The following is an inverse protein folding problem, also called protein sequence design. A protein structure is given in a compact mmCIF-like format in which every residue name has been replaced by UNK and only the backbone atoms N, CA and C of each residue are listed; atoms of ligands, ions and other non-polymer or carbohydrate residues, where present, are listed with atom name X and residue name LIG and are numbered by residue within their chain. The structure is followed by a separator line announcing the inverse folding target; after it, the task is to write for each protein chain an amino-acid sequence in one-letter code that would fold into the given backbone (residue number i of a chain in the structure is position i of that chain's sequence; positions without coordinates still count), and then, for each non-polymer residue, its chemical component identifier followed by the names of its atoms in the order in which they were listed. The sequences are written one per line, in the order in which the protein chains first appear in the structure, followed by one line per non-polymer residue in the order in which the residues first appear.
data_IF_503639995746
#
_entry.id   IF_503639995746
#
_cell.length_a   1.000
_cell.length_b   1.000
_cell.length_c   1.000
_cell.angle_alpha   90.00
_cell.angle_beta   90.00
_cell.angle_gamma   90.00
#
_symmetry.space_group_name_H-M   'P 1'
#
loop_
_entity.id
_entity.type
_entity.pdbx_description
1 polymer ?
#
# COMPACT_ATOMS: atom_id res chain seq x y z
N UNK A 1 -16.75 -7.51 -25.39
CA UNK A 1 -18.44 -7.39 -24.98
C UNK A 1 -17.89 -5.63 -25.03
N UNK A 2 -18.97 -4.74 -25.07
CA UNK A 2 -19.43 -3.63 -25.55
C UNK A 2 -20.28 -3.39 -24.37
N UNK A 3 -20.04 -2.16 -23.14
CA UNK A 3 -21.69 -1.70 -22.17
C UNK A 3 -21.81 -0.57 -23.08
N UNK A 4 -22.95 -0.28 -22.42
CA UNK A 4 -23.94 1.22 -23.07
C UNK A 4 -22.99 2.45 -22.83
N UNK A 5 -22.86 2.83 -24.60
CA UNK A 5 -21.79 4.08 -24.51
C UNK A 5 -20.57 3.72 -25.26
N UNK A 6 -20.48 2.69 -24.81
CA UNK A 6 -18.89 2.24 -25.28
C UNK A 6 -18.88 1.90 -26.80
N UNK A 7 -17.68 1.93 -27.60
CA UNK A 7 -17.51 1.81 -28.62
C UNK A 7 -15.72 1.08 -29.12
N UNK A 8 -15.72 0.45 -30.02
CA UNK A 8 -14.49 -0.19 -30.39
C UNK A 8 -13.82 0.58 -31.38
N UNK A 9 -12.88 1.17 -30.61
CA UNK A 9 -11.77 1.82 -31.51
C UNK A 9 -10.63 0.78 -32.51
N UNK A 10 -10.73 -0.18 -31.71
CA UNK A 10 -9.94 -0.88 -32.48
C UNK A 10 -10.50 -2.42 -31.62
N UNK A 11 -11.28 -3.07 -32.90
CA UNK A 11 -12.15 -4.50 -32.44
C UNK A 11 -11.22 -5.64 -32.56
N UNK A 12 -11.12 -6.42 -31.19
CA UNK A 12 -10.24 -7.37 -30.84
C UNK A 12 -10.83 -8.26 -32.02
N UNK A 13 -10.16 -9.15 -32.68
CA UNK A 13 -10.55 -10.52 -33.43
C UNK A 13 -9.37 -11.66 -32.90
N UNK A 14 -10.20 -12.92 -32.87
CA UNK A 14 -9.99 -14.29 -32.79
C UNK A 14 -8.88 -14.76 -34.23
N UNK A 15 -8.00 -15.08 -34.24
CA UNK A 15 -6.93 -15.70 -34.51
C UNK A 15 -6.53 -17.46 -35.06
N UNK A 16 -7.44 -17.81 -33.92
CA UNK A 16 -7.15 -19.37 -34.01
C UNK A 16 -8.55 -19.94 -33.95
N UNK A 17 -8.61 -21.31 -34.13
CA UNK A 17 -10.16 -21.75 -33.46
C UNK A 17 -9.99 -21.98 -32.58
N UNK A 18 -8.82 -22.34 -31.56
CA UNK A 18 -8.59 -22.76 -29.79
C UNK A 18 -8.84 -21.42 -29.19
N UNK A 19 -9.12 -20.21 -29.42
CA UNK A 19 -9.60 -18.91 -28.93
C UNK A 19 -8.25 -18.63 -28.36
N UNK A 20 -6.81 -19.18 -28.16
CA UNK A 20 -5.92 -18.46 -27.71
C UNK A 20 -4.94 -17.58 -28.33
N UNK A 21 -5.23 -17.50 -29.50
CA UNK A 21 -4.81 -15.59 -30.14
C UNK A 21 -5.54 -14.84 -30.52
N UNK A 22 -5.11 -13.71 -30.27
CA UNK A 22 -6.45 -12.35 -30.35
C UNK A 22 -5.20 -11.45 -30.91
N UNK A 23 -5.98 -10.60 -31.54
CA UNK A 23 -5.88 -9.04 -32.04
C UNK A 23 -5.82 -8.24 -30.67
N UNK A 24 -5.23 -7.06 -30.34
CA UNK A 24 -5.54 -6.31 -29.39
C UNK A 24 -6.80 -5.54 -29.81
N UNK A 25 -7.40 -4.91 -28.61
CA UNK A 25 -8.68 -3.97 -28.76
C UNK A 25 -8.67 -2.86 -27.75
N UNK A 26 -8.82 -1.90 -28.39
CA UNK A 26 -9.50 -0.41 -27.81
C UNK A 26 -10.65 -0.10 -27.37
N UNK A 27 -11.38 0.03 -26.07
CA UNK A 27 -12.40 0.41 -26.26
C UNK A 27 -12.18 1.98 -25.68
N UNK A 28 -13.46 2.48 -26.20
CA UNK A 28 -13.22 4.00 -26.00
C UNK A 28 -14.74 4.55 -25.44
N UNK A 29 -14.86 5.17 -24.14
CA UNK A 29 -16.32 5.14 -23.58
C UNK A 29 -16.46 4.31 -21.68
N UNK A 30 -15.46 3.74 -21.59
CA UNK A 30 -15.70 3.09 -20.13
C UNK A 30 -16.13 4.65 -19.79
N UNK A 31 -17.43 3.69 -18.96
CA UNK A 31 -17.83 4.89 -17.82
C UNK A 31 -17.18 4.40 -16.81
N UNK A 32 -16.90 5.52 -15.95
CA UNK A 32 -16.80 5.16 -14.01
C UNK A 32 -17.72 4.04 -14.01
N UNK A 33 -17.43 3.19 -12.68
CA UNK A 33 -18.47 2.10 -12.48
C UNK A 33 -18.17 0.97 -13.50
N UNK A 34 -18.29 1.08 -14.61
CA UNK A 34 -18.18 0.22 -15.95
C UNK A 34 -18.02 -1.40 -15.28
N UNK A 35 -18.44 -2.41 -16.16
CA UNK A 35 -17.60 -3.39 -15.48
C UNK A 35 -16.05 -3.22 -16.11
N UNK A 36 -15.80 -2.84 -16.97
CA UNK A 36 -14.81 -2.61 -17.75
C UNK A 36 -13.72 -1.89 -16.68
N UNK A 37 -14.11 -1.06 -16.54
CA UNK A 37 -13.45 -0.25 -15.33
C UNK A 37 -13.35 -0.66 -13.62
N UNK A 38 -13.80 -1.93 -13.28
CA UNK A 38 -13.89 -1.84 -11.90
C UNK A 38 -13.24 -3.36 -12.05
N UNK A 39 -13.32 -4.28 -13.08
CA UNK A 39 -12.28 -5.82 -13.75
C UNK A 39 -11.82 -5.49 -14.39
N UNK A 40 -10.54 -6.28 -13.85
CA UNK A 40 -9.23 -7.02 -14.61
C UNK A 40 -9.61 -7.93 -15.53
N UNK A 41 -10.01 -7.60 -16.83
CA UNK A 41 -9.82 -8.69 -17.75
C UNK A 41 -8.60 -9.33 -18.02
N UNK A 42 -7.37 -9.52 -17.85
CA UNK A 42 -6.19 -9.51 -17.73
C UNK A 42 -6.70 -10.86 -19.10
N UNK A 43 -5.86 -9.35 -20.01
CA UNK A 43 -5.98 -9.70 -21.62
C UNK A 43 -5.57 -8.59 -22.59
N UNK A 44 -5.23 -8.91 -24.08
CA UNK A 44 -4.97 -7.92 -24.76
C UNK A 44 -5.97 -6.31 -25.05
N UNK A 45 -6.99 -5.98 -24.23
CA UNK A 45 -7.53 -4.69 -24.27
C UNK A 45 -7.60 -3.03 -23.45
N UNK A 46 -7.27 -2.18 -23.92
CA UNK A 46 -7.47 -1.04 -23.35
C UNK A 46 -8.56 -0.75 -23.37
N UNK A 47 -9.11 0.12 -22.42
CA UNK A 47 -10.28 1.14 -22.64
C UNK A 47 -9.37 2.52 -21.54
N UNK A 48 -9.98 3.31 -22.66
CA UNK A 48 -10.71 4.89 -22.88
C UNK A 48 -11.37 5.39 -22.06
N UNK A 49 -10.56 6.30 -20.63
CA UNK A 49 -11.70 6.84 -19.73
C UNK A 49 -11.68 8.62 -20.67
N UNK A 50 -12.29 9.27 -20.44
CA UNK A 50 -12.23 11.06 -20.46
C UNK A 50 -12.50 11.63 -18.87
N UNK A 51 -11.78 12.38 -18.72
CA UNK A 51 -11.94 13.33 -16.97
C UNK A 51 -11.97 14.80 -17.80
N UNK A 52 -12.95 15.47 -16.97
CA UNK A 52 -12.47 17.31 -17.16
C UNK A 52 -11.06 17.57 -16.55
N UNK A 53 -10.87 17.17 -15.77
CA UNK A 53 -10.07 17.43 -14.99
C UNK A 53 -8.79 16.13 -14.02
N UNK A 54 -7.84 16.65 -13.56
CA UNK A 54 -6.54 15.87 -13.03
C UNK A 54 -7.36 15.40 -12.10
N UNK A 55 -7.92 16.19 -10.84
CA UNK A 55 -8.78 15.57 -9.82
C UNK A 55 -9.37 14.55 -10.47
N UNK A 56 -10.56 14.92 -11.23
CA UNK A 56 -11.51 13.33 -11.79
C UNK A 56 -10.59 12.30 -12.13
N UNK A 57 -9.40 12.53 -12.71
CA UNK A 57 -8.77 11.39 -13.81
C UNK A 57 -7.92 10.71 -12.25
N UNK A 58 -7.71 11.18 -11.36
CA UNK A 58 -6.76 10.47 -10.23
C UNK A 58 -8.28 9.97 -9.12
N UNK A 59 -9.41 10.73 -9.23
CA UNK A 59 -10.66 9.92 -8.79
C UNK A 59 -10.95 8.91 -9.34
N UNK A 60 -10.86 8.97 -10.51
CA UNK A 60 -11.19 7.82 -11.72
C UNK A 60 -10.27 6.41 -11.18
N UNK A 61 -8.82 6.68 -11.51
CA UNK A 61 -7.80 5.89 -10.97
C UNK A 61 -7.38 5.04 -9.22
N UNK A 62 -8.17 6.02 -8.42
CA UNK A 62 -8.52 5.10 -7.02
C UNK A 62 -9.71 4.63 -6.91
N UNK A 63 -10.45 4.78 -7.90
CA UNK A 63 -11.95 4.15 -7.57
C UNK A 63 -12.21 2.77 -7.65
N UNK A 64 -11.22 2.57 -8.30
CA UNK A 64 -10.83 0.47 -8.55
C UNK A 64 -9.99 0.04 -7.39
N UNK A 65 -11.04 -1.54 -6.72
CA UNK A 65 -10.37 -1.76 -5.29
C UNK A 65 -9.20 -2.55 -5.86
N UNK A 66 -7.75 -2.06 -6.62
CA UNK A 66 -6.68 -2.33 -6.94
C UNK A 66 -6.01 -0.99 -6.97
N UNK A 67 -4.97 -1.07 -6.28
CA UNK A 67 -3.74 -0.04 -6.19
C UNK A 67 -2.06 -0.80 -6.56
N UNK A 68 -2.15 -1.19 -7.83
CA UNK A 68 -0.98 -2.29 -7.88
C UNK A 68 0.00 -1.05 -8.61
N UNK A 69 -0.34 -0.87 -9.73
CA UNK A 69 0.65 -0.16 -10.50
C UNK A 69 -0.08 0.84 -11.08
N UNK A 70 0.59 2.54 -11.31
CA UNK A 70 -0.20 3.90 -11.86
C UNK A 70 0.95 4.86 -12.57
N UNK A 71 0.27 5.30 -13.55
CA UNK A 71 1.08 6.42 -14.08
C UNK A 71 0.16 7.56 -14.75
N UNK A 72 1.24 8.69 -14.92
CA UNK A 72 1.22 9.87 -15.42
C UNK A 72 1.99 10.10 -16.23
N UNK A 73 1.52 10.65 -17.60
CA UNK A 73 2.40 11.52 -18.48
C UNK A 73 1.61 12.82 -18.58
N UNK A 74 3.20 13.75 -17.67
CA UNK A 74 3.01 15.18 -17.68
C UNK A 74 4.03 15.77 -17.45
N UNK A 75 4.43 17.15 -17.93
CA UNK A 75 5.43 17.83 -18.11
C UNK A 75 5.10 18.86 -17.39
N UNK A 76 4.21 19.40 -16.42
CA UNK A 76 3.93 20.22 -15.61
C UNK A 76 4.28 19.61 -14.17
N UNK A 77 5.13 19.88 -13.53
CA UNK A 77 5.63 19.65 -12.21
C UNK A 77 4.74 20.05 -10.77
N UNK A 78 3.78 20.49 -11.15
CA UNK A 78 2.77 21.02 -10.56
C UNK A 78 1.75 19.52 -10.22
N UNK A 79 1.72 19.05 -11.67
CA UNK A 79 0.37 18.08 -12.25
C UNK A 79 1.26 16.38 -11.41
N UNK A 80 2.54 16.52 -11.88
CA UNK A 80 3.59 15.38 -10.82
C UNK A 80 3.17 15.09 -9.56
N UNK A 81 3.68 16.51 -8.82
CA UNK A 81 3.62 16.65 -7.74
C UNK A 81 2.19 16.18 -6.57
N UNK A 82 1.13 17.10 -7.60
CA UNK A 82 -0.46 16.78 -6.85
C UNK A 82 -0.72 15.32 -7.20
N UNK A 83 -0.67 14.54 -8.38
CA UNK A 83 -0.70 13.35 -8.73
C UNK A 83 -0.24 12.42 -7.55
N UNK A 84 1.37 12.64 -7.56
CA UNK A 84 2.28 12.05 -6.42
C UNK A 84 1.33 12.07 -5.20
N UNK A 85 1.43 12.52 -4.67
CA UNK A 85 0.29 12.81 -3.50
C UNK A 85 -1.12 12.31 -3.31
N UNK A 86 -1.71 12.15 -4.14
CA UNK A 86 -3.36 11.48 -4.06
C UNK A 86 -3.28 10.56 -4.74
N UNK A 87 -1.92 9.89 -6.03
CA UNK A 87 -2.33 8.57 -6.39
C UNK A 87 -2.18 7.32 -4.86
N UNK A 88 -3.26 6.55 -4.98
CA UNK A 88 -3.39 5.43 -4.31
C UNK A 88 -2.72 3.86 -5.10
N UNK A 89 -1.61 4.03 -5.25
CA UNK A 89 -0.57 2.91 -5.97
C UNK A 89 0.59 2.41 -5.37
N UNK A 90 0.59 1.24 -5.37
CA UNK A 90 1.87 0.69 -4.76
C UNK A 90 3.17 1.34 -5.53
N UNK A 91 3.00 1.30 -6.94
CA UNK A 91 4.29 1.12 -7.90
C UNK A 91 3.94 3.17 -8.88
N UNK A 92 4.41 3.60 -8.94
CA UNK A 92 3.96 5.07 -9.27
C UNK A 92 4.93 5.28 -10.81
N UNK A 93 4.84 5.56 -11.45
CA UNK A 93 5.80 5.91 -12.88
C UNK A 93 5.29 7.42 -13.50
N UNK A 94 6.27 8.04 -13.49
CA UNK A 94 5.75 9.69 -14.20
C UNK A 94 6.95 9.57 -15.38
N UNK A 95 5.90 9.53 -16.88
CA UNK A 95 6.81 9.80 -17.96
C UNK A 95 7.20 8.50 -18.88
N UNK A 96 6.67 7.57 -18.08
CA UNK A 96 7.08 5.93 -18.94
C UNK A 96 6.05 5.05 -18.35
N UNK A 97 6.50 3.94 -19.32
CA UNK A 97 5.50 2.70 -19.11
C UNK A 97 5.32 2.02 -17.87
N UNK A 98 4.10 1.47 -17.12
CA UNK A 98 4.18 1.19 -15.90
C UNK A 98 4.48 -0.40 -15.22
N UNK A 99 5.28 -0.81 -16.30
CA UNK A 99 5.01 -2.13 -16.22
C UNK A 99 6.61 -2.52 -16.32
N UNK A 100 7.44 -4.02 -16.10
CA UNK A 100 8.94 -4.12 -16.85
C UNK A 100 9.79 -3.47 -14.87
N UNK A 101 8.91 -3.65 -13.71
CA UNK A 101 9.46 -3.36 -12.59
C UNK A 101 11.09 -4.36 -12.68
N UNK A 102 12.32 -3.23 -12.07
CA UNK A 102 13.47 -3.66 -11.67
C UNK A 102 13.55 -3.53 -10.74
N UNK A 103 14.05 -5.15 -10.25
CA UNK A 103 14.79 -5.35 -8.55
C UNK A 103 15.68 -4.36 -8.10
N UNK A 104 15.25 -3.91 -6.60
CA UNK A 104 15.94 -3.07 -5.95
C UNK A 104 15.48 -1.15 -6.49
N UNK A 105 15.30 -1.38 -8.01
CA UNK A 105 14.92 -0.12 -8.46
C UNK A 105 13.89 0.61 -8.78
N UNK A 106 12.72 -0.65 -8.88
CA UNK A 106 11.19 -0.38 -8.88
C UNK A 106 10.51 -1.34 -7.59
N UNK A 107 11.27 -1.64 -6.49
CA UNK A 107 10.23 -2.58 -5.67
C UNK A 107 8.60 -2.45 -5.56
N UNK A 108 8.33 -3.79 -6.05
CA UNK A 108 6.93 -4.55 -6.65
C UNK A 108 5.86 -4.89 -6.02
N UNK A 109 4.90 -3.93 -5.27
CA UNK A 109 3.70 -4.44 -4.73
C UNK A 109 2.50 -3.74 -4.68
N UNK A 110 1.78 -4.15 -4.55
CA UNK A 110 0.25 -2.73 -4.55
C UNK A 110 -0.34 -2.77 -3.10
N UNK A 111 -1.11 -1.97 -2.93
CA UNK A 111 -2.47 -1.77 -2.02
C UNK A 111 -3.52 -2.14 -2.41
N UNK A 112 -4.18 -1.93 -1.40
CA UNK A 112 -5.86 -2.29 -1.69
C UNK A 112 -5.83 -3.53 -1.68
N UNK A 113 -6.70 -4.42 -2.73
CA UNK A 113 -6.81 -5.90 -3.03
C UNK A 113 -5.83 -6.15 -3.50
N UNK A 114 -4.43 -5.24 -4.17
CA UNK A 114 -3.47 -5.74 -5.06
C UNK A 114 -2.65 -6.60 -3.96
N UNK A 115 -2.73 -6.83 -2.63
CA UNK A 115 -2.10 -7.46 -1.70
C UNK A 115 -2.92 -7.72 -0.83
N UNK A 116 -2.20 -9.09 0.02
CA UNK A 116 -2.45 -10.02 1.40
C UNK A 116 -1.22 -9.86 2.08
N UNK A 117 -1.60 -8.96 3.49
CA UNK A 117 -0.76 -9.39 4.13
C UNK A 117 -0.35 -8.11 4.89
N UNK A 118 1.16 -7.94 5.44
CA UNK A 118 1.96 -6.82 5.87
C UNK A 118 2.42 -6.12 4.51
N UNK A 119 2.81 -6.77 3.55
CA UNK A 119 2.88 -5.70 2.28
C UNK A 119 4.12 -5.45 2.16
N UNK A 120 4.73 -5.90 2.55
CA UNK A 120 6.93 -5.24 1.84
C UNK A 120 6.72 -5.63 0.61
N UNK A 121 7.40 -4.85 -0.14
CA UNK A 121 7.68 -5.56 -1.90
C UNK A 121 8.75 -5.66 -2.03
N UNK A 122 8.08 -7.04 -3.03
CA UNK A 122 9.42 -7.85 -3.35
C UNK A 122 10.22 -7.05 -4.66
N UNK A 123 11.61 -7.59 -4.23
CA UNK A 123 12.63 -7.08 -4.29
C UNK A 123 13.11 -5.90 -3.32
N UNK A 124 12.28 -5.28 -2.60
CA UNK A 124 12.60 -4.48 -1.33
C UNK A 124 13.44 -4.90 -0.25
N UNK A 125 13.82 -3.65 0.31
CA UNK A 125 14.39 -3.95 1.24
C UNK A 125 13.55 -4.96 3.12
N UNK A 126 12.02 -4.76 2.96
CA UNK A 126 11.98 -5.50 4.53
C UNK A 126 11.06 -6.75 3.85
N UNK A 127 11.23 -7.06 2.41
CA UNK A 127 10.60 -8.49 1.80
C UNK A 127 11.15 -9.79 2.49
N UNK A 128 12.68 -9.90 2.28
CA UNK A 128 12.82 -11.03 3.22
C UNK A 128 12.69 -11.20 4.63
N UNK A 129 12.73 -10.08 5.56
CA UNK A 129 12.64 -9.94 6.92
C UNK A 129 10.78 -10.18 7.83
N UNK A 130 10.04 -10.50 6.40
CA UNK A 130 8.71 -11.02 6.55
C UNK A 130 8.96 -12.86 6.47
N UNK A 131 9.86 -13.52 6.22
CA UNK A 131 9.73 -14.19 6.03
C UNK A 131 10.49 -15.38 7.42
N UNK A 132 9.53 -14.65 8.78
CA UNK A 132 10.60 -15.14 9.75
C UNK A 132 9.55 -14.16 11.47
N UNK A 133 9.94 -14.62 12.03
CA UNK A 133 9.85 -13.98 13.54
C UNK A 133 10.80 -12.89 14.23
N UNK A 134 10.80 -11.37 14.67
CA UNK A 134 11.11 -11.08 15.53
C UNK A 134 10.58 -10.77 16.51
N UNK A 135 12.20 -10.56 17.78
CA UNK A 135 11.58 -10.33 18.82
C UNK A 135 13.08 -9.07 19.60
N UNK A 136 12.24 -8.44 20.56
CA UNK A 136 13.56 -7.35 21.34
C UNK A 136 14.90 -8.16 21.08
N UNK A 137 15.85 -7.66 21.33
CA UNK A 137 17.51 -7.59 21.35
C UNK A 137 17.45 -7.48 22.58
N UNK A 138 19.08 -8.33 23.00
CA UNK A 138 19.46 -8.35 24.54
C UNK A 138 19.65 -7.05 25.25
N UNK A 139 19.91 -6.43 24.26
CA UNK A 139 20.35 -4.93 24.79
C UNK A 139 19.14 -3.83 24.82
N UNK A 140 18.15 -4.62 24.88
CA UNK A 140 16.71 -3.83 25.02
C UNK A 140 16.27 -3.81 26.65
N UNK A 141 15.70 -3.05 27.15
CA UNK A 141 15.20 -3.19 28.45
C UNK A 141 13.94 -4.24 28.52
N UNK A 142 14.11 -4.24 29.66
CA UNK A 142 13.34 -5.83 29.87
C UNK A 142 11.36 -5.46 29.40
N UNK A 143 10.91 -5.97 28.63
CA UNK A 143 9.68 -5.92 27.47
C UNK A 143 8.34 -5.55 28.78
N UNK A 144 7.92 -4.29 28.37
CA UNK A 144 6.28 -4.22 28.84
C UNK A 144 6.59 -3.22 30.25
N UNK A 145 7.97 -2.88 30.25
CA UNK A 145 8.84 -2.07 31.32
C UNK A 145 8.39 -0.38 31.17
N UNK A 146 8.33 0.01 32.44
CA UNK A 146 8.25 2.43 31.38
C UNK A 146 9.94 2.28 30.77
N UNK A 147 11.30 1.80 30.94
CA UNK A 147 12.28 1.89 30.95
C UNK A 147 11.87 0.96 29.12
N UNK A 148 11.05 -0.15 29.00
CA UNK A 148 11.51 -0.47 27.50
C UNK A 148 10.11 0.30 26.53
N UNK A 149 9.59 0.83 27.43
CA UNK A 149 8.29 2.48 26.63
C UNK A 149 9.32 3.38 25.92
N UNK A 150 10.42 3.24 27.23
CA UNK A 150 10.80 5.03 26.66
C UNK A 150 12.21 4.84 25.88
N UNK A 151 12.62 3.61 26.05
CA UNK A 151 13.17 3.15 24.47
C UNK A 151 12.57 2.80 23.37
N UNK A 152 11.25 2.48 23.30
CA UNK A 152 10.86 1.96 22.07
C UNK A 152 10.27 3.61 21.68
N UNK A 153 10.54 4.69 22.33
CA UNK A 153 9.77 6.04 21.57
C UNK A 153 10.83 6.20 20.79
N UNK A 154 12.20 6.78 21.96
CA UNK A 154 13.46 7.14 21.60
C UNK A 154 13.88 6.46 19.94
N UNK A 155 13.26 4.78 20.69
CA UNK A 155 14.20 4.21 18.57
C UNK A 155 12.98 4.51 17.66
N UNK A 156 11.86 5.04 17.98
CA UNK A 156 11.04 5.24 17.06
C UNK A 156 11.12 6.72 15.90
N UNK A 157 11.69 7.68 16.54
CA UNK A 157 12.39 9.07 16.50
C UNK A 157 13.96 8.65 15.61
N UNK A 158 14.37 7.75 16.40
CA UNK A 158 15.91 7.71 15.41
C UNK A 158 15.38 6.67 14.00
N UNK A 159 14.51 5.87 14.13
CA UNK A 159 14.06 5.08 12.62
C UNK A 159 13.73 5.99 11.93
N UNK A 160 12.47 7.15 12.03
CA UNK A 160 11.77 7.57 11.32
C UNK A 160 12.71 9.12 10.68
N UNK A 161 13.38 9.67 11.59
CA UNK A 161 14.51 10.86 11.05
C UNK A 161 15.48 10.31 10.30
N UNK A 162 15.94 8.77 10.20
CA UNK A 162 16.74 7.86 10.21
C UNK A 162 16.37 7.36 8.29
N UNK A 163 15.17 6.77 8.07
CA UNK A 163 15.00 5.64 7.29
C UNK A 163 13.18 5.66 7.32
N UNK A 164 12.19 5.61 7.79
CA UNK A 164 10.91 5.43 7.41
C UNK A 164 10.09 6.97 7.18
N UNK A 165 10.77 7.85 7.52
CA UNK A 165 10.77 9.27 6.94
C UNK A 165 11.23 10.20 6.00
N UNK A 166 11.99 9.02 5.09
CA UNK A 166 12.49 9.45 4.26
C UNK A 166 12.80 9.14 2.85
N UNK A 167 12.65 9.43 1.25
CA UNK A 167 13.22 8.94 0.54
C UNK A 167 13.98 8.67 -0.20
N UNK A 168 14.06 7.15 -0.74
CA UNK A 168 15.36 6.67 -0.55
C UNK A 168 15.17 6.06 -2.42
N UNK A 169 16.57 6.57 -3.02
CA UNK A 169 16.98 6.33 -4.49
C UNK A 169 18.46 5.28 -4.03
N UNK A 170 18.58 4.29 -3.83
CA UNK A 170 19.68 3.61 -4.03
C UNK A 170 20.53 3.14 -5.50
N UNK A 171 19.57 3.83 -6.49
CA UNK A 171 20.01 3.36 -8.00
C UNK A 171 20.52 4.60 -8.57
N UNK A 172 20.41 5.94 -8.21
CA UNK A 172 21.24 6.76 -8.42
C UNK A 172 21.40 7.26 -9.98
N UNK A 173 20.49 6.76 -10.64
CA UNK A 173 20.60 6.89 -12.24
C UNK A 173 20.38 8.04 -12.73
N UNK A 174 21.38 8.52 -13.75
CA UNK A 174 21.60 10.34 -14.07
C UNK A 174 19.97 10.44 -15.17
N UNK A 175 19.70 8.97 -15.57
CA UNK A 175 18.41 9.35 -16.49
C UNK A 175 17.21 9.04 -16.22
N UNK A 176 16.76 8.80 -15.15
CA UNK A 176 15.52 8.38 -13.89
C UNK A 176 15.93 7.92 -12.90
N UNK A 177 14.75 9.06 -12.07
CA UNK A 177 14.54 8.92 -10.68
C UNK A 177 13.84 7.58 -9.80
N UNK A 178 14.59 7.08 -9.27
CA UNK A 178 14.08 5.61 -8.65
C UNK A 178 13.61 5.78 -7.02
N UNK A 179 12.63 6.26 -6.55
CA UNK A 179 12.42 6.39 -5.21
C UNK A 179 11.67 5.72 -4.81
N UNK A 180 12.34 4.72 -3.13
CA UNK A 180 11.37 3.96 -2.32
C UNK A 180 11.20 4.99 -0.95
N UNK A 181 9.87 4.81 -1.22
CA UNK A 181 9.21 5.67 0.20
C UNK A 181 8.37 4.64 1.05
N UNK A 182 7.83 5.82 2.51
CA UNK A 182 6.85 4.97 2.73
C UNK A 182 5.91 5.97 3.39
N UNK A 183 5.12 5.93 2.91
CA UNK A 183 3.79 5.96 3.39
C UNK A 183 2.59 5.79 4.34
N UNK A 184 2.37 6.99 4.96
CA UNK A 184 0.96 6.38 6.22
C UNK A 184 0.07 5.94 5.79
N UNK A 185 -0.48 4.66 6.87
CA UNK A 185 -2.15 4.19 6.59
C UNK A 185 -2.70 5.72 7.13
N UNK A 186 -3.90 5.56 6.54
CA UNK A 186 -5.04 7.06 6.92
C UNK A 186 -5.56 6.50 8.31
N UNK A 187 -5.73 5.06 8.76
CA UNK A 187 -6.29 5.32 9.83
C UNK A 187 -5.16 3.55 10.47
N UNK A 188 -5.12 3.28 12.01
CA UNK A 188 -4.76 1.80 12.38
C UNK A 188 -5.94 1.45 13.71
N UNK A 189 -6.46 0.32 13.37
CA UNK A 189 -7.35 -0.17 14.47
C UNK A 189 -6.34 -1.17 14.95
N UNK A 190 -6.65 -0.74 16.39
CA UNK A 190 -5.95 -1.83 17.46
C UNK A 190 -6.48 -2.83 18.45
N UNK A 191 -6.53 -3.78 17.95
CA UNK A 191 -7.48 -5.04 19.07
C UNK A 191 -6.55 -5.50 20.18
N UNK A 192 -7.12 -4.98 21.64
CA UNK A 192 -6.99 -5.37 22.62
C UNK A 192 -7.29 -6.26 23.53
N UNK A 193 -6.68 -7.28 23.25
CA UNK A 193 -7.19 -8.88 23.95
C UNK A 193 -7.66 -8.89 25.40
N UNK A 194 -8.04 -10.12 26.16
CA UNK A 194 -8.07 -9.55 27.41
C UNK A 194 -7.22 -9.71 28.45
N UNK A 195 -6.01 -10.25 27.42
CA UNK A 195 -4.59 -10.49 27.90
C UNK A 195 -3.39 -9.44 27.40
N UNK A 196 -4.52 -8.62 27.13
CA UNK A 196 -3.23 -7.10 26.28
C UNK A 196 -2.29 -6.68 27.41
N UNK A 197 -1.50 -6.53 26.96
CA UNK A 197 -0.26 -5.99 28.59
C UNK A 197 -0.81 -4.26 27.92
N UNK A 198 -0.80 -3.08 29.29
CA UNK A 198 -1.51 -1.95 29.08
C UNK A 198 -0.32 -0.91 28.26
N UNK A 199 1.39 -1.33 28.70
CA UNK A 199 2.51 -1.09 28.52
C UNK A 199 2.46 -1.05 26.76
N UNK A 200 2.40 -2.56 26.29
CA UNK A 200 1.87 -2.65 24.91
C UNK A 200 1.32 -1.78 23.78
N UNK A 201 0.00 -2.06 24.46
CA UNK A 201 -0.90 -0.67 23.74
C UNK A 201 0.11 0.83 23.68
N UNK A 202 0.30 1.30 25.25
CA UNK A 202 0.67 2.53 24.76
C UNK A 202 1.99 2.00 24.04
N UNK A 203 2.57 1.41 23.72
CA UNK A 203 3.99 1.45 22.87
C UNK A 203 3.12 1.77 21.05
N UNK A 204 2.35 0.77 20.87
CA UNK A 204 1.59 0.38 19.94
C UNK A 204 0.83 1.82 19.29
N UNK A 205 0.08 2.88 20.58
CA UNK A 205 -0.19 4.22 20.20
C UNK A 205 0.54 4.66 20.01
N UNK A 206 1.93 5.02 20.77
CA UNK A 206 3.33 5.50 20.17
C UNK A 206 3.94 5.43 19.06
N UNK A 207 4.19 4.36 18.30
CA UNK A 207 4.27 4.00 17.15
C UNK A 207 3.37 4.74 16.14
N UNK A 208 1.97 4.34 15.96
CA UNK A 208 0.83 5.80 15.14
C UNK A 208 0.71 7.18 15.63
N UNK A 209 1.84 7.56 16.85
CA UNK A 209 1.89 9.00 16.52
C UNK A 209 2.95 9.54 16.59
N UNK A 210 4.26 8.68 16.52
CA UNK A 210 5.06 9.05 15.51
C UNK A 210 4.96 8.93 14.46
N UNK A 211 4.15 8.46 13.38
CA UNK A 211 3.96 8.40 11.92
C UNK A 211 2.82 9.30 12.06
N UNK A 212 1.73 9.54 12.70
CA UNK A 212 0.69 10.89 12.45
C UNK A 212 -0.62 9.96 12.52
N UNK A 213 -0.60 8.91 12.89
CA UNK A 213 -1.55 7.84 12.08
C UNK A 213 -2.77 8.04 13.08
N UNK A 214 -3.97 8.40 12.63
CA UNK A 214 -4.98 8.16 13.89
C UNK A 214 -5.38 6.69 13.82
N UNK A 215 -6.16 6.62 15.71
CA UNK A 215 -6.05 5.14 16.05
C UNK A 215 -7.25 5.15 16.45
N UNK A 216 -7.98 3.79 16.18
CA UNK A 216 -9.15 3.22 17.28
C UNK A 216 -8.76 2.02 17.67
N UNK A 217 -9.19 2.18 19.20
CA UNK A 217 -8.91 1.02 19.97
C UNK A 217 -10.11 0.65 20.21
N UNK A 218 -10.08 -1.21 20.53
CA UNK A 218 -10.92 -1.81 20.20
C UNK A 218 -10.52 -2.70 21.48
N UNK A 219 -11.00 -2.64 22.76
CA UNK A 219 -10.50 -3.95 23.85
C UNK A 219 -11.71 -4.76 24.32
N UNK A 220 -11.57 -5.58 25.08
CA UNK A 220 -11.63 -6.78 25.44
C UNK A 220 -12.77 -6.60 26.37
N UNK A 221 -12.95 -5.27 27.85
CA UNK A 221 -13.52 -5.03 28.35
C UNK A 221 -14.77 -4.34 28.16
N UNK A 222 -14.83 -3.34 26.91
CA UNK A 222 -15.81 -2.83 25.72
C UNK A 222 -16.65 -3.87 24.84
N UNK A 223 -15.51 -4.36 24.64
CA UNK A 223 -15.87 -5.15 23.04
C UNK A 223 -15.65 -6.45 23.27
N UNK A 224 -15.86 -7.33 23.19
CA UNK A 224 -15.48 -9.15 23.38
C UNK A 224 -15.24 -9.70 21.78
N UNK A 225 -14.03 -10.41 21.95
CA UNK A 225 -13.70 -11.26 20.96
C UNK A 225 -14.79 -11.21 19.88
N UNK A 226 -15.84 -11.93 20.12
CA UNK A 226 -16.98 -12.31 18.96
C UNK A 226 -17.11 -11.03 18.77
N UNK A 227 -17.72 -10.11 19.07
CA UNK A 227 -18.53 -8.89 18.54
C UNK A 227 -17.27 -8.36 17.68
N UNK A 228 -16.17 -7.73 17.85
CA UNK A 228 -14.97 -7.42 16.93
C UNK A 228 -15.03 -8.49 15.60
N UNK A 229 -14.20 -9.80 16.06
CA UNK A 229 -14.77 -10.73 14.77
C UNK A 229 -15.91 -10.46 14.04
N UNK A 230 -17.15 -10.84 14.51
CA UNK A 230 -18.00 -10.47 13.89
C UNK A 230 -18.40 -8.63 12.60
N UNK A 231 -17.91 -7.89 13.60
CA UNK A 231 -17.56 -6.70 12.55
C UNK A 231 -16.94 -6.69 11.42
N UNK A 232 -15.58 -6.97 11.84
CA UNK A 232 -14.36 -7.92 10.82
C UNK A 232 -15.21 -8.58 9.53
N UNK A 233 -15.79 -9.42 9.93
CA UNK A 233 -16.37 -10.19 8.75
C UNK A 233 -17.31 -9.97 8.28
N UNK A 234 -18.52 -8.66 8.85
CA UNK A 234 -19.17 -7.94 8.48
C UNK A 234 -18.98 -6.84 7.36
N UNK A 235 -17.55 -6.94 7.60
CA UNK A 235 -16.85 -5.43 6.13
C UNK A 235 -17.18 -4.22 7.47
N UNK A 236 -17.34 -3.98 8.27
CA UNK A 236 -17.69 -2.59 9.30
C UNK A 236 -16.08 -2.55 9.74
N UNK A 237 -14.97 -3.26 9.67
CA UNK A 237 -13.78 -2.63 9.98
C UNK A 237 -12.71 -3.21 8.76
N UNK A 238 -11.95 -2.34 8.56
CA UNK A 238 -11.38 -2.61 7.04
C UNK A 238 -9.82 -1.44 7.79
N UNK A 239 -8.51 -1.68 7.06
CA UNK A 239 -7.55 -1.52 6.57
C UNK A 239 -6.55 -2.21 7.80
N UNK A 240 -5.56 -2.11 8.10
CA UNK A 240 -4.97 -2.88 8.97
C UNK A 240 -5.21 -2.62 10.54
N UNK A 241 -5.19 -3.77 11.44
CA UNK A 241 -5.73 -4.05 12.28
C UNK A 241 -4.34 -4.71 13.07
N UNK A 242 -3.61 -3.88 14.22
CA UNK A 242 -2.60 -4.90 14.90
C UNK A 242 -3.59 -4.99 16.60
N UNK A 243 -3.09 -6.46 16.96
CA UNK A 243 -3.24 -6.88 17.67
C UNK A 243 -2.43 -6.92 18.74
N UNK A 244 -2.77 -6.67 20.11
CA UNK A 244 -2.51 -6.67 21.19
C UNK A 244 -2.59 -7.78 22.01
N UNK A 245 -2.02 -8.29 22.56
CA UNK A 245 -2.52 -9.80 23.39
C UNK A 245 -2.97 -10.70 22.45
N UNK A 246 -4.19 -10.95 22.52
CA UNK A 246 -4.82 -12.34 21.83
C UNK A 246 -6.10 -12.09 21.10
N UNK A 247 -6.37 -12.60 19.72
CA UNK A 247 -7.79 -12.01 19.28
C UNK A 247 -8.46 -13.56 17.96
N UNK A 248 -8.53 -14.10 19.09
CA UNK A 248 -9.13 -15.94 18.41
C UNK A 248 -10.12 -15.74 17.36
N UNK A 249 -10.05 -16.01 16.26
CA UNK A 249 -11.31 -16.12 15.14
C UNK A 249 -10.77 -14.91 14.07
N UNK A 250 -9.93 -14.06 14.60
CA UNK A 250 -10.10 -12.40 13.80
C UNK A 250 -9.21 -13.03 12.69
N UNK A 251 -8.47 -13.74 12.39
CA UNK A 251 -7.71 -13.71 10.72
C UNK A 251 -8.82 -14.68 10.05
N UNK A 252 -9.63 -15.39 10.56
CA UNK A 252 -10.79 -16.00 9.25
C UNK A 252 -11.85 -15.52 9.38
N UNK A 253 -11.93 -14.21 10.34
CA UNK A 253 -13.11 -13.02 9.57
C UNK A 253 -12.61 -12.37 8.53
N UNK A 254 -11.38 -11.69 8.67
CA UNK A 254 -10.53 -10.89 7.97
C UNK A 254 -10.14 -11.61 6.27
N UNK A 255 -9.99 -13.28 6.59
CA UNK A 255 -10.35 -13.66 5.15
C UNK A 255 -11.25 -14.04 4.38
N UNK A 256 -12.39 -13.14 5.05
CA UNK A 256 -14.16 -13.31 4.06
C UNK A 256 -13.81 -11.88 3.51
N UNK A 257 -12.82 -10.90 3.87
CA UNK A 257 -12.35 -9.55 2.89
C UNK A 257 -11.15 -9.54 2.62
N UNK A 258 -10.87 -10.54 1.82
CA UNK A 258 -9.48 -10.30 1.34
C UNK A 258 -9.28 -9.04 0.66
N UNK A 259 -7.92 -8.57 0.85
CA UNK A 259 -7.38 -7.10 0.58
C UNK A 259 -7.78 -5.68 0.99
N UNK A 260 -9.26 -6.39 1.98
CA UNK A 260 -9.77 -5.00 2.57
C UNK A 260 -8.89 -4.83 3.78
N UNK A 261 -8.82 -5.93 4.40
CA UNK A 261 -8.52 -6.15 6.31
C UNK A 261 -6.93 -6.82 6.55
N UNK A 262 -6.22 -6.28 6.81
CA UNK A 262 -4.70 -6.76 7.23
C UNK A 262 -4.56 -7.22 8.44
N UNK A 263 -4.55 -8.01 9.25
CA UNK A 263 -4.33 -8.61 10.27
C UNK A 263 -2.87 -8.42 10.52
N UNK A 264 -2.21 -7.88 11.87
CA UNK A 264 -0.51 -7.75 12.50
C UNK A 264 -1.04 -8.13 13.51
N UNK A 265 -0.24 -9.44 13.79
CA UNK A 265 -0.79 -10.39 15.11
C UNK A 265 0.76 -10.60 16.06
N UNK A 266 2.09 -10.19 15.16
CA UNK A 266 3.31 -10.41 16.05
C UNK A 266 3.28 -9.69 17.20
N UNK A 267 4.50 -10.21 17.77
CA UNK A 267 4.57 -9.25 18.59
C UNK A 267 4.64 -8.02 18.80
N UNK A 268 4.36 -7.61 19.99
CA UNK A 268 4.78 -6.11 20.27
C UNK A 268 6.30 -5.81 20.86
N UNK A 269 7.05 -4.85 19.67
CA UNK A 269 8.62 -4.81 19.74
C UNK A 269 8.89 -3.74 20.11
N UNK A 270 10.00 -3.40 20.97
CA UNK A 270 10.45 -2.36 21.28
C UNK A 270 11.05 -1.28 19.70
N UNK A 271 11.55 -2.17 19.17
CA UNK A 271 12.34 -1.37 18.34
C UNK A 271 11.29 -0.87 16.94
N UNK A 272 11.24 0.26 16.71
CA UNK A 272 10.71 1.07 15.91
C UNK A 272 10.89 0.60 14.33
N UNK A 273 11.75 -0.24 13.72
CA UNK A 273 12.19 -0.65 12.51
C UNK A 273 10.77 -1.93 12.27
N UNK A 274 10.36 -2.29 12.99
CA UNK A 274 9.56 -3.12 13.33
C UNK A 274 8.67 -3.01 13.26
N UNK A 275 8.20 -1.75 14.83
CA UNK A 275 6.63 -1.92 14.99
C UNK A 275 6.02 -0.55 13.98
N UNK A 276 6.97 0.37 13.50
CA UNK A 276 6.69 1.54 13.01
C UNK A 276 5.90 1.05 11.59
N UNK A 277 6.69 0.01 10.81
CA UNK A 277 5.94 -0.98 9.55
C UNK A 277 4.55 -1.46 9.70
N UNK A 278 3.99 -1.35 11.01
CA UNK A 278 2.31 -1.75 11.27
C UNK A 278 1.57 -0.33 10.61
N UNK A 279 2.08 0.72 11.01
CA UNK A 279 1.46 2.20 10.37
C UNK A 279 1.55 2.15 9.06
N UNK A 280 2.84 1.90 8.38
CA UNK A 280 3.49 2.38 7.32
C UNK A 280 3.02 1.42 5.46
N UNK A 281 3.23 2.08 4.38
CA UNK A 281 3.10 1.17 3.29
C UNK A 281 4.32 1.61 2.45
N UNK A 282 5.03 0.64 1.99
CA UNK A 282 5.73 0.93 0.98
C UNK A 282 5.26 1.58 -0.54
N UNK A 283 5.90 2.51 -0.86
CA UNK A 283 5.35 3.14 -1.97
C UNK A 283 6.76 3.27 -2.97
N UNK A 284 6.80 2.62 -4.53
CA UNK A 284 8.02 2.71 -5.41
C UNK A 284 7.42 4.01 -6.30
N UNK A 285 8.06 5.25 -6.76
CA UNK A 285 8.10 6.11 -7.55
C UNK A 285 9.37 5.85 -8.81
N UNK A 286 8.88 6.04 -9.81
CA UNK A 286 9.77 5.58 -11.26
C UNK A 286 9.22 6.79 -12.00
N UNK A 287 10.55 8.03 -12.12
CA UNK A 287 10.24 9.14 -12.36
C UNK A 287 11.39 9.51 -13.93
N UNK A 288 10.89 9.22 -15.09
CA UNK A 288 12.21 9.98 -16.05
C UNK A 288 12.22 11.19 -16.04
N UNK A 289 13.99 11.46 -15.83
CA UNK A 289 14.61 12.63 -15.45
C UNK A 289 14.91 13.62 -16.70
N UNK A 290 14.72 12.76 -18.19
CA UNK A 290 15.75 13.54 -19.29
C UNK A 290 14.33 14.24 -20.24
N UNK A 291 14.54 14.87 -21.24
CA UNK A 291 13.63 14.84 -22.42
C UNK A 291 14.19 14.70 -23.50
N UNK A 292 14.52 13.62 -24.49
CA UNK A 292 14.88 13.28 -25.66
C UNK A 292 16.80 12.55 -25.19
N UNK A 293 16.55 12.39 -23.49
CA UNK A 293 18.54 12.18 -23.25
C UNK A 293 18.93 13.47 -22.35
N UNK A 294 18.40 14.74 -22.64
CA UNK A 294 18.89 15.92 -21.95
C UNK A 294 18.44 15.73 -20.72
N UNK A 295 19.28 15.18 -19.72
CA UNK A 295 18.86 15.98 -18.17
C UNK A 295 19.34 17.11 -17.96
N UNK A 296 18.19 18.31 -17.29
CA UNK A 296 18.76 19.40 -16.88
C UNK A 296 19.30 19.12 -15.51
N UNK A 297 20.14 20.40 -15.35
CA UNK A 297 21.20 19.86 -14.16
C UNK A 297 20.00 20.44 -12.77
N UNK A 298 20.22 19.91 -12.23
CA UNK A 298 19.71 20.18 -10.48
C UNK A 298 19.17 21.40 -10.14
N UNK A 299 17.84 21.56 -9.99
CA UNK A 299 17.71 23.06 -9.48
C UNK A 299 18.24 22.79 -8.14
#
# INVERSE_FOLDING_TARGET
TLDAGEQWLVEPRRLDDEGRLWTPGVKHGVRPGSSFHTTEVFGPVLGVMRAETLDEAIDLQNAVAFGLTGGLHSLDEAEIDHWLDRVEVGNAYVNRHITGAIVRRQPFGGWKASVVGPGAKAGGPDYVAQAGRWSDAPDVPEAFTDAWLAWAIADDERVWSADLGRDHDPSALHAEANVLRYRTVPHLTVRAGSDANPTALARVEAAARRAGVPVTVSSWDHEDDATFVGRVGAGEVEGRIRVVGSAPGLREAASRHVGLVTVLDGPVLASGRRELLTVVREQAISRTLHRFGHVPPQR
#
